data_IF_643650375372
#
_entry.id   IF_643650375372
#
_cell.length_a   1.000
_cell.length_b   1.000
_cell.length_c   1.000
_cell.angle_alpha   90.00
_cell.angle_beta   90.00
_cell.angle_gamma   90.00
#
_symmetry.space_group_name_H-M   'P 1'
#
loop_
_entity.id
_entity.type
_entity.pdbx_description
1 polymer ?
#
# COMPACT_ATOMS: atom_id res chain seq x y z
N UNK A 1 24.49 27.95 -24.88
CA UNK A 1 25.30 28.48 -23.40
C UNK A 1 23.62 28.65 -22.76
N UNK A 2 22.61 29.10 -23.16
CA UNK A 2 21.75 30.23 -22.85
C UNK A 2 21.05 28.66 -22.08
N UNK A 3 21.00 27.16 -22.75
CA UNK A 3 20.25 26.23 -22.21
C UNK A 3 20.83 25.68 -21.20
N UNK A 4 22.34 25.65 -21.25
CA UNK A 4 23.10 25.07 -20.03
C UNK A 4 23.11 26.24 -18.51
N UNK A 5 22.86 27.65 -18.86
CA UNK A 5 22.99 28.92 -17.82
C UNK A 5 21.17 28.54 -17.14
N UNK A 6 20.21 28.21 -18.02
CA UNK A 6 19.07 27.39 -17.17
C UNK A 6 19.26 26.36 -16.49
N UNK A 7 19.61 25.20 -16.88
CA UNK A 7 20.20 24.41 -16.28
C UNK A 7 20.89 24.01 -15.11
N UNK A 8 22.00 24.91 -14.61
CA UNK A 8 22.44 25.84 -13.68
C UNK A 8 21.86 26.31 -12.60
N UNK A 9 20.38 26.89 -12.84
CA UNK A 9 20.27 27.72 -11.90
C UNK A 9 19.11 26.50 -11.46
N UNK A 10 18.39 25.41 -12.03
CA UNK A 10 17.61 24.55 -12.03
C UNK A 10 17.87 23.49 -11.09
N UNK A 11 19.34 23.37 -11.34
CA UNK A 11 20.07 22.80 -10.20
C UNK A 11 20.58 23.29 -8.69
N UNK A 12 20.39 24.36 -9.01
CA UNK A 12 20.21 25.31 -7.61
C UNK A 12 18.86 25.33 -7.25
N UNK A 13 18.01 24.01 -7.35
CA UNK A 13 16.44 24.67 -6.64
C UNK A 13 16.47 23.39 -5.49
N UNK A 14 15.79 23.06 -5.06
CA UNK A 14 15.45 22.26 -4.18
C UNK A 14 13.86 21.90 -4.21
N UNK A 15 14.04 20.24 -4.30
CA UNK A 15 15.06 19.34 -4.05
C UNK A 15 16.56 19.22 -4.24
N UNK A 16 17.48 18.86 -3.84
CA UNK A 16 19.11 19.05 -4.57
C UNK A 16 18.65 17.78 -5.85
N UNK A 17 19.18 18.05 -6.84
CA UNK A 17 19.22 16.65 -8.11
C UNK A 17 17.86 16.61 -8.92
N UNK A 18 17.03 17.69 -8.80
CA UNK A 18 15.91 18.14 -9.52
C UNK A 18 16.94 18.72 -11.01
N UNK A 19 16.62 18.19 -11.88
CA UNK A 19 17.02 18.76 -13.57
C UNK A 19 18.26 18.02 -13.83
N UNK A 20 18.69 17.07 -13.10
CA UNK A 20 20.07 16.04 -13.49
C UNK A 20 19.28 15.36 -14.82
N UNK A 21 20.34 15.14 -15.69
CA UNK A 21 20.46 14.50 -16.67
C UNK A 21 19.99 13.02 -16.68
N UNK A 22 20.95 12.34 -15.37
CA UNK A 22 21.35 11.53 -15.32
C UNK A 22 21.19 10.96 -13.80
N UNK A 23 20.99 9.43 -13.40
CA UNK A 23 21.14 9.36 -11.79
C UNK A 23 22.53 9.54 -10.91
N UNK A 24 23.21 9.45 -12.19
CA UNK A 24 25.04 9.74 -11.70
C UNK A 24 25.25 11.64 -11.07
N UNK A 25 24.32 12.33 -12.04
CA UNK A 25 24.52 13.88 -12.10
C UNK A 25 23.80 14.09 -10.81
N UNK A 26 22.64 13.19 -10.46
CA UNK A 26 21.74 13.64 -9.46
C UNK A 26 22.13 13.72 -8.13
N UNK A 27 22.79 12.44 -8.05
CA UNK A 27 23.80 11.76 -6.49
C UNK A 27 24.40 12.65 -6.73
N UNK A 28 25.13 13.67 -7.34
CA UNK A 28 26.62 14.11 -7.71
C UNK A 28 25.81 15.56 -6.93
N UNK A 29 24.89 15.95 -7.53
CA UNK A 29 24.33 17.61 -7.25
C UNK A 29 24.18 17.37 -5.47
N UNK A 30 23.38 16.40 -5.24
CA UNK A 30 23.21 16.21 -3.84
C UNK A 30 24.55 16.33 -2.53
N UNK A 31 25.38 15.94 -3.21
CA UNK A 31 26.63 15.59 -2.56
C UNK A 31 27.82 17.60 -3.11
N UNK A 32 26.93 18.49 -3.48
CA UNK A 32 27.90 19.60 -3.74
C UNK A 32 28.78 20.22 -2.19
N UNK A 33 28.15 19.85 -1.21
CA UNK A 33 28.23 20.55 0.15
C UNK A 33 29.02 19.65 0.50
N UNK A 34 30.50 18.61 0.24
CA UNK A 34 30.86 17.53 0.63
C UNK A 34 31.75 17.88 1.62
N UNK A 35 31.68 18.83 3.08
CA UNK A 35 32.57 18.92 3.67
C UNK A 35 33.19 17.82 4.68
N UNK A 36 32.61 16.38 5.05
CA UNK A 36 33.01 15.38 5.21
C UNK A 36 34.03 14.51 4.59
N UNK A 37 35.43 13.96 4.74
CA UNK A 37 36.23 12.68 4.43
C UNK A 37 35.33 11.46 3.63
N UNK A 38 34.30 11.12 4.29
CA UNK A 38 33.39 10.29 3.67
C UNK A 38 32.70 10.85 3.01
N UNK A 39 31.95 11.77 2.82
CA UNK A 39 30.98 12.83 1.83
C UNK A 39 32.37 13.06 0.21
N UNK A 40 33.07 13.39 0.59
CA UNK A 40 34.16 13.57 -0.89
C UNK A 40 34.77 12.17 -0.96
N UNK A 41 34.59 11.50 -0.53
CA UNK A 41 35.11 10.02 -1.22
C UNK A 41 33.94 9.54 -1.84
N UNK A 42 32.90 9.61 -0.75
CA UNK A 42 31.45 9.38 -1.82
C UNK A 42 31.17 9.94 -3.09
N UNK A 43 31.43 11.06 -3.26
CA UNK A 43 31.26 11.90 -4.68
C UNK A 43 32.68 11.43 -5.55
N UNK A 44 33.97 10.91 -5.14
CA UNK A 44 34.49 10.33 -6.25
C UNK A 44 34.28 9.01 -6.42
N UNK A 45 33.84 8.44 -5.59
CA UNK A 45 33.36 7.16 -5.85
C UNK A 45 32.22 7.00 -6.88
N UNK A 46 30.87 8.11 -7.24
CA UNK A 46 30.21 7.93 -7.78
C UNK A 46 30.67 8.68 -9.22
N UNK A 47 31.38 9.72 -9.16
CA UNK A 47 31.97 10.34 -10.54
C UNK A 47 32.82 8.96 -10.84
N UNK A 48 33.52 8.43 -10.60
CA UNK A 48 34.27 7.46 -11.28
C UNK A 48 34.34 5.56 -10.87
N UNK A 49 33.78 5.62 -10.08
CA UNK A 49 33.95 4.26 -9.62
C UNK A 49 32.39 3.46 -9.18
N UNK A 50 31.42 4.36 -10.12
CA UNK A 50 30.13 3.89 -9.67
C UNK A 50 29.38 2.14 -10.15
N UNK A 51 30.39 1.54 -10.74
CA UNK A 51 31.12 -0.03 -11.03
C UNK A 51 31.10 -0.44 -10.24
N UNK A 52 32.07 -0.39 -8.96
CA UNK A 52 32.73 -0.78 -8.53
C UNK A 52 31.72 -0.55 -6.70
N UNK A 53 31.08 0.31 -6.93
CA UNK A 53 29.96 0.85 -6.06
C UNK A 53 28.90 -0.43 -5.95
N UNK A 54 28.23 -0.37 -7.20
CA UNK A 54 27.13 -1.45 -7.69
C UNK A 54 27.84 -2.49 -7.22
N UNK A 55 29.04 -3.35 -8.16
CA UNK A 55 29.55 -4.54 -7.63
C UNK A 55 29.44 -5.41 -6.05
N UNK A 56 29.67 -3.66 -5.44
CA UNK A 56 29.91 -3.50 -3.66
C UNK A 56 31.78 -3.96 -3.52
N UNK A 57 32.44 -3.53 -4.17
CA UNK A 57 33.95 -4.28 -4.47
C UNK A 57 35.01 -3.00 -3.27
N UNK A 58 34.53 -3.40 -2.25
CA UNK A 58 35.22 -2.09 -1.47
C UNK A 58 36.25 -2.41 -1.39
N UNK A 59 37.23 -3.37 -1.52
CA UNK A 59 38.61 -3.93 -1.41
C UNK A 59 39.23 -3.48 -2.61
N UNK A 60 38.73 -2.96 -3.59
CA UNK A 60 39.75 -2.65 -4.67
C UNK A 60 39.59 -1.07 -4.32
N UNK A 61 38.34 -0.51 -3.69
CA UNK A 61 38.25 0.93 -4.03
C UNK A 61 39.45 1.51 -2.94
N UNK A 62 39.08 0.34 -1.54
CA UNK A 62 40.49 0.54 -0.23
C UNK A 62 41.48 0.71 -1.06
N UNK A 63 42.02 -0.27 -1.49
CA UNK A 63 43.68 -0.32 -2.60
C UNK A 63 43.80 0.99 -3.22
N UNK A 64 42.78 1.76 -4.10
CA UNK A 64 42.88 2.48 -4.94
C UNK A 64 43.05 3.84 -4.40
N UNK A 65 42.17 4.09 -3.04
CA UNK A 65 42.13 5.60 -2.39
C UNK A 65 42.94 5.46 -1.35
N UNK A 66 43.35 4.46 -0.94
CA UNK A 66 44.32 4.23 0.36
C UNK A 66 43.81 4.50 2.20
N UNK A 67 42.80 4.23 1.66
CA UNK A 67 41.70 4.49 2.89
C UNK A 67 41.64 3.27 3.77
N UNK A 68 40.91 3.35 4.85
CA UNK A 68 40.51 2.17 5.90
C UNK A 68 39.29 1.88 5.71
N UNK A 69 38.89 0.35 5.70
CA UNK A 69 37.71 -0.36 5.45
C UNK A 69 36.38 0.91 5.56
N UNK A 70 36.56 1.19 7.03
CA UNK A 70 35.51 2.05 7.63
C UNK A 70 35.11 3.32 6.78
N UNK A 71 36.19 3.82 6.34
CA UNK A 71 35.95 4.98 5.75
C UNK A 71 35.14 4.62 4.39
N UNK A 72 35.64 3.83 3.58
CA UNK A 72 34.81 2.95 2.63
C UNK A 72 33.06 2.65 2.56
N UNK A 73 32.73 2.12 3.82
CA UNK A 73 31.70 1.30 4.54
C UNK A 73 30.69 2.48 4.73
N UNK A 74 31.62 3.91 5.35
CA UNK A 74 30.86 5.31 5.99
C UNK A 74 30.62 5.98 4.49
N UNK A 75 31.54 6.07 3.60
CA UNK A 75 30.92 6.62 1.88
C UNK A 75 29.71 5.55 1.31
N UNK A 76 29.83 4.58 1.07
CA UNK A 76 28.63 3.81 0.70
C UNK A 76 27.61 4.02 1.71
N UNK A 77 27.63 4.22 2.85
CA UNK A 77 26.17 4.61 3.54
C UNK A 77 25.78 5.79 3.30
N UNK A 78 26.38 6.84 3.14
CA UNK A 78 26.44 8.32 2.98
C UNK A 78 25.58 8.20 0.92
N UNK A 79 26.17 7.19 0.36
CA UNK A 79 25.40 7.48 -1.28
C UNK A 79 24.27 6.84 -0.84
N UNK A 80 23.97 5.51 -0.36
CA UNK A 80 22.76 4.64 0.26
C UNK A 80 21.67 5.84 0.93
N UNK A 81 22.25 6.77 1.62
CA UNK A 81 21.00 7.98 2.14
C UNK A 81 20.47 8.88 0.77
N UNK A 82 20.92 8.85 -0.03
CA UNK A 82 21.04 9.77 -1.11
C UNK A 82 19.65 9.53 -1.93
N UNK A 83 18.75 10.42 -2.58
CA UNK A 83 17.60 10.14 -2.99
C UNK A 83 17.66 9.74 -4.38
N UNK A 84 17.81 8.95 -5.33
CA UNK A 84 17.78 8.86 -6.77
C UNK A 84 16.70 9.38 -7.52
N UNK A 85 15.55 9.49 -6.92
CA UNK A 85 14.59 9.96 -7.27
C UNK A 85 13.97 11.02 -6.57
N UNK A 86 14.35 12.50 -6.73
CA UNK A 86 14.06 13.67 -5.70
C UNK A 86 12.84 14.40 -6.03
N UNK A 87 12.28 13.74 -7.38
CA UNK A 87 11.31 14.40 -8.31
C UNK A 87 9.65 13.48 -7.28
N UNK A 88 10.02 13.00 -7.04
CA UNK A 88 8.67 11.89 -6.24
C UNK A 88 8.36 12.86 -4.97
N UNK A 89 9.12 13.62 -4.20
CA UNK A 89 8.65 14.24 -2.86
C UNK A 89 7.71 15.27 -3.67
N UNK A 90 7.91 15.38 -4.76
CA UNK A 90 6.58 16.90 -4.75
C UNK A 90 5.33 15.91 -5.35
N UNK A 91 5.01 15.10 -5.88
CA UNK A 91 3.84 14.60 -5.57
C UNK A 91 3.23 14.64 -4.45
N UNK A 92 4.23 14.24 -3.26
CA UNK A 92 3.22 14.01 -2.18
C UNK A 92 3.30 15.52 -1.23
N UNK A 93 3.25 16.67 -1.80
CA UNK A 93 3.30 18.43 -1.04
C UNK A 93 1.93 18.35 -1.93
N UNK A 94 1.17 17.65 -2.80
CA UNK A 94 -0.18 18.34 -3.20
C UNK A 94 -1.25 17.12 -2.34
N UNK A 95 -0.79 16.41 -1.44
CA UNK A 95 -1.56 15.74 -0.69
C UNK A 95 -1.06 15.79 1.20
N UNK A 96 -0.87 16.73 1.16
CA UNK A 96 -0.05 17.19 2.40
C UNK A 96 -0.72 17.38 3.95
N UNK A 97 -1.15 15.95 3.74
CA UNK A 97 -1.68 15.39 5.04
C UNK A 97 -1.90 13.39 5.07
N UNK A 98 -1.66 13.47 4.42
CA UNK A 98 -1.07 11.55 4.28
C UNK A 98 0.64 11.65 4.54
N UNK A 99 0.90 10.90 5.69
CA UNK A 99 1.73 10.50 6.99
C UNK A 99 2.52 10.11 5.78
N UNK A 100 4.18 10.21 5.82
CA UNK A 100 4.58 9.23 5.40
C UNK A 100 4.53 7.68 5.11
N UNK A 101 3.97 7.59 3.40
CA UNK A 101 2.89 6.17 3.28
C UNK A 101 4.78 5.27 2.95
N UNK A 102 4.64 4.33 3.35
CA UNK A 102 4.44 2.80 2.74
C UNK A 102 3.51 2.83 1.93
N UNK A 103 3.81 2.58 0.18
CA UNK A 103 2.85 2.82 -1.13
C UNK A 103 1.73 3.04 -0.64
N UNK A 104 1.02 3.89 -1.14
CA UNK A 104 -0.26 4.68 -0.15
C UNK A 104 -1.24 2.78 -1.45
N UNK A 105 -2.13 2.44 -0.31
CA UNK A 105 -2.84 1.37 -0.49
C UNK A 105 -4.18 1.69 -1.32
N UNK A 106 -4.01 1.91 -2.70
CA UNK A 106 -5.43 2.07 -3.01
C UNK A 106 -6.48 1.20 -2.79
N UNK A 107 -7.35 1.64 -1.79
CA UNK A 107 -8.80 0.94 -1.62
C UNK A 107 -9.22 0.53 -2.51
N UNK A 108 -9.60 -0.91 -2.65
CA UNK A 108 -11.02 -1.72 -3.72
C UNK A 108 -12.41 -1.22 -3.53
N UNK A 109 -12.57 -0.92 -2.18
CA UNK A 109 -13.69 -0.36 -1.57
C UNK A 109 -13.62 0.88 -0.70
N UNK A 110 -14.66 2.01 -0.91
CA UNK A 110 -14.48 3.29 -0.15
C UNK A 110 -16.47 3.41 0.37
N UNK A 111 -16.15 3.17 1.37
CA UNK A 111 -17.57 3.65 2.54
C UNK A 111 -17.54 5.07 2.94
N UNK A 112 -17.87 5.54 2.41
CA UNK A 112 -18.78 7.23 2.95
C UNK A 112 -19.79 7.88 3.22
N UNK A 113 -19.67 8.38 4.63
CA UNK A 113 -20.91 8.49 4.82
C UNK A 113 -21.29 10.17 4.58
N UNK A 114 -22.94 10.28 3.87
CA UNK A 114 -23.21 11.48 4.13
C UNK A 114 -24.53 11.29 4.30
N UNK A 115 -25.46 12.64 3.87
CA UNK A 115 -26.73 13.14 4.96
C UNK A 115 -27.49 11.88 4.26
N UNK A 116 -27.60 11.58 2.88
CA UNK A 116 -28.34 10.58 2.68
C UNK A 116 -28.65 9.29 3.19
N UNK A 117 -27.56 8.68 3.98
CA UNK A 117 -27.31 7.37 4.12
C UNK A 117 -25.45 7.25 3.63
N UNK A 118 -25.45 6.22 3.47
CA UNK A 118 -23.91 5.25 3.02
C UNK A 118 -23.85 5.14 1.59
N UNK A 119 -22.83 5.90 1.42
CA UNK A 119 -22.59 5.75 -0.05
C UNK A 119 -20.98 4.91 -0.17
N UNK A 120 -21.63 3.61 -1.26
CA UNK A 120 -19.99 2.67 -1.52
C UNK A 120 -19.82 2.86 -3.18
N UNK A 121 -18.61 3.20 -3.40
CA UNK A 121 -18.11 3.07 -4.24
C UNK A 121 -16.86 1.84 -4.36
N UNK A 122 -17.14 1.43 -5.40
CA UNK A 122 -15.80 0.25 -6.12
C UNK A 122 -15.26 1.18 -6.85
N UNK A 123 -13.77 1.12 -6.39
CA UNK A 123 -12.90 1.52 -7.26
C UNK A 123 -11.93 0.18 -8.38
N UNK A 124 -11.45 1.06 -9.10
CA UNK A 124 -11.01 0.08 -10.34
C UNK A 124 -11.56 0.59 -11.88
N UNK A 125 -11.55 0.21 -12.57
CA UNK A 125 -11.68 0.09 -13.72
C UNK A 125 -13.54 0.14 -14.17
N UNK A 126 -13.88 1.02 -14.09
CA UNK A 126 -15.35 1.42 -14.49
C UNK A 126 -16.03 0.55 -15.76
N UNK A 127 -16.35 -0.49 -15.61
CA UNK A 127 -17.49 -1.14 -16.18
C UNK A 127 -17.58 -0.65 -17.63
N UNK A 128 -19.18 0.29 -17.48
CA UNK A 128 -19.39 0.98 -18.49
C UNK A 128 -18.11 1.95 -19.58
N UNK A 129 -16.98 2.36 -18.96
CA UNK A 129 -15.62 2.23 -20.33
C UNK A 129 -15.61 1.33 -20.94
N UNK A 130 -15.72 0.41 -20.57
CA UNK A 130 -15.77 -0.82 -21.46
C UNK A 130 -16.59 -1.55 -22.73
N UNK A 131 -16.16 -1.39 -23.34
CA UNK A 131 -16.86 -1.28 -24.15
C UNK A 131 -16.24 -2.36 -25.93
N UNK A 132 -17.64 -3.42 -26.40
CA UNK A 132 -16.97 -4.12 -27.66
C UNK A 132 -16.22 -3.37 -28.85
N UNK A 133 -15.27 -3.31 -29.79
CA UNK A 133 -15.44 -2.55 -30.56
C UNK A 133 -16.31 -3.16 -31.70
N UNK A 134 -16.78 -1.23 -32.03
CA UNK A 134 -17.76 -1.28 -33.01
C UNK A 134 -17.88 -2.13 -34.28
N UNK A 135 -16.41 -2.01 -34.59
CA UNK A 135 -16.50 -2.87 -36.27
C UNK A 135 -16.58 -4.51 -35.77
N UNK A 136 -16.07 -5.11 -34.59
CA UNK A 136 -16.28 -6.13 -34.05
C UNK A 136 -17.64 -6.60 -34.02
N UNK A 137 -18.14 -5.71 -33.21
CA UNK A 137 -19.76 -6.00 -32.65
C UNK A 137 -20.44 -6.15 -34.29
N UNK A 138 -20.35 -4.65 -35.27
CA UNK A 138 -20.78 -5.01 -35.91
C UNK A 138 -20.68 -6.21 -36.78
N UNK A 139 -19.55 -7.14 -36.98
CA UNK A 139 -19.37 -7.99 -37.94
C UNK A 139 -19.64 -9.11 -37.37
N UNK A 140 -20.02 -9.17 -36.29
CA UNK A 140 -20.52 -10.37 -34.94
C UNK A 140 -22.10 -10.35 -35.64
N UNK A 141 -22.96 -9.27 -35.32
CA UNK A 141 -24.43 -8.74 -35.98
C UNK A 141 -24.54 -9.45 -37.28
N UNK A 142 -23.61 -9.11 -38.23
CA UNK A 142 -23.71 -9.66 -39.28
C UNK A 142 -23.87 -11.38 -39.51
N UNK A 143 -22.94 -12.33 -38.97
CA UNK A 143 -22.64 -13.13 -38.67
C UNK A 143 -23.80 -14.27 -38.16
N UNK A 144 -24.34 -13.37 -36.86
CA UNK A 144 -25.43 -13.93 -36.41
C UNK A 144 -27.17 -13.84 -37.84
N UNK A 145 -26.71 -12.61 -38.78
CA UNK A 145 -27.92 -12.52 -39.34
C UNK A 145 -27.44 -13.03 -40.86
N UNK A 146 -26.76 -14.39 -40.46
CA UNK A 146 -26.32 -15.51 -41.70
C UNK A 146 -25.74 -14.66 -43.08
N UNK A 147 -25.04 -13.82 -42.67
CA UNK A 147 -24.15 -12.98 -43.83
C UNK A 147 -23.04 -13.90 -44.43
N UNK A 148 -22.84 -14.22 -45.02
CA UNK A 148 -21.44 -14.98 -46.12
C UNK A 148 -20.09 -14.37 -45.07
N UNK A 149 -19.71 -15.25 -44.48
CA UNK A 149 -18.43 -14.85 -43.80
C UNK A 149 -17.22 -16.05 -44.51
N UNK A 150 -16.21 -15.75 -44.29
CA UNK A 150 -14.64 -16.93 -44.35
C UNK A 150 -14.93 -17.74 -43.19
N UNK A 151 -14.78 -18.98 -43.19
CA UNK A 151 -14.95 -19.61 -42.09
C UNK A 151 -13.85 -19.49 -40.80
N UNK A 152 -12.45 -18.95 -41.67
CA UNK A 152 -11.47 -18.29 -40.77
C UNK A 152 -12.13 -16.98 -39.79
N UNK A 153 -12.41 -16.46 -40.60
CA UNK A 153 -12.93 -14.76 -40.00
C UNK A 153 -14.22 -15.02 -38.84
N UNK A 154 -14.86 -16.31 -39.64
CA UNK A 154 -16.01 -16.55 -38.65
C UNK A 154 -15.73 -16.73 -37.10
N UNK A 155 -14.85 -17.67 -36.96
CA UNK A 155 -14.09 -18.24 -36.17
C UNK A 155 -13.35 -17.35 -35.38
N UNK A 156 -12.66 -16.01 -36.14
CA UNK A 156 -11.85 -15.54 -35.29
C UNK A 156 -13.25 -14.76 -34.55
N UNK A 157 -13.58 -13.79 -35.59
CA UNK A 157 -15.11 -12.89 -34.74
C UNK A 157 -15.54 -12.92 -33.61
N UNK A 158 -16.27 -14.78 -33.59
CA UNK A 158 -17.06 -15.16 -32.29
C UNK A 158 -16.12 -15.46 -31.39
N UNK A 159 -14.83 -15.80 -31.63
CA UNK A 159 -13.43 -15.98 -30.36
C UNK A 159 -12.99 -14.88 -29.91
N UNK A 160 -12.72 -13.52 -30.41
CA UNK A 160 -12.65 -12.46 -29.67
C UNK A 160 -13.89 -11.61 -28.59
N UNK A 161 -14.75 -11.39 -29.97
CA UNK A 161 -16.00 -10.91 -28.91
C UNK A 161 -16.81 -11.84 -28.28
N UNK A 162 -16.59 -13.39 -28.08
CA UNK A 162 -17.06 -13.93 -26.59
C UNK A 162 -15.57 -13.72 -25.28
N UNK A 163 -14.35 -13.30 -25.97
CA UNK A 163 -13.88 -13.25 -24.50
C UNK A 163 -13.56 -11.95 -24.66
N UNK A 164 -14.03 -11.16 -25.02
CA UNK A 164 -14.42 -9.55 -24.74
C UNK A 164 -15.76 -9.71 -23.61
N UNK A 165 -16.52 -9.86 -24.05
CA UNK A 165 -18.11 -10.02 -23.71
C UNK A 165 -17.75 -10.64 -22.36
N UNK A 166 -17.17 -11.75 -22.02
CA UNK A 166 -16.60 -13.00 -20.90
C UNK A 166 -15.74 -12.01 -19.92
N UNK A 167 -14.72 -11.15 -20.01
CA UNK A 167 -14.09 -10.37 -19.58
C UNK A 167 -15.35 -9.05 -18.65
N UNK A 168 -15.64 -8.84 -19.78
CA UNK A 168 -16.44 -7.03 -19.40
C UNK A 168 -17.80 -7.96 -18.26
N UNK A 169 -18.27 -8.96 -18.76
CA UNK A 169 -18.91 -9.67 -17.82
C UNK A 169 -18.11 -10.09 -15.89
N UNK A 170 -17.04 -10.24 -16.36
CA UNK A 170 -16.64 -11.09 -15.27
C UNK A 170 -16.28 -9.44 -14.70
N UNK A 171 -16.23 -8.46 -15.00
CA UNK A 171 -15.31 -6.99 -14.17
C UNK A 171 -16.88 -6.52 -13.91
N UNK A 172 -18.17 -6.29 -14.64
CA UNK A 172 -19.42 -6.27 -14.04
C UNK A 172 -19.92 -7.27 -12.51
N UNK A 173 -19.11 -8.71 -12.54
CA UNK A 173 -19.75 -9.11 -11.45
C UNK A 173 -19.18 -8.76 -10.04
N UNK A 174 -17.35 -8.84 -10.64
CA UNK A 174 -16.61 -8.62 -9.51
C UNK A 174 -17.08 -7.13 -8.94
N UNK A 175 -17.42 -5.99 -9.73
CA UNK A 175 -18.13 -4.92 -8.74
C UNK A 175 -19.13 -5.07 -7.99
N UNK A 176 -20.23 -5.89 -8.68
CA UNK A 176 -21.69 -6.58 -7.76
C UNK A 176 -21.35 -7.10 -6.95
N UNK A 177 -20.54 -7.81 -6.89
CA UNK A 177 -19.85 -8.71 -5.79
C UNK A 177 -19.21 -7.61 -4.47
N UNK A 178 -18.54 -7.03 -4.60
CA UNK A 178 -17.96 -5.90 -3.81
C UNK A 178 -19.09 -5.19 -3.01
N UNK A 179 -19.88 -4.62 -4.30
CA UNK A 179 -20.52 -3.56 -3.63
C UNK A 179 -21.80 -4.47 -2.55
N UNK A 180 -22.30 -5.40 -2.59
CA UNK A 180 -23.22 -6.37 -2.16
C UNK A 180 -22.35 -6.79 -0.67
N UNK A 181 -21.12 -6.89 -0.80
CA UNK A 181 -20.37 -6.94 0.41
C UNK A 181 -20.17 -5.69 0.97
N UNK A 182 -19.90 -4.76 0.78
CA UNK A 182 -20.02 -2.83 0.95
C UNK A 182 -21.61 -2.93 1.91
N UNK A 183 -22.82 -3.39 1.30
CA UNK A 183 -23.62 -2.97 1.92
C UNK A 183 -23.68 -4.09 2.38
N UNK A 184 -23.97 -4.94 2.96
CA UNK A 184 -23.87 -5.80 3.71
C UNK A 184 -22.49 -5.41 5.32
N UNK A 185 -21.41 -5.06 4.88
CA UNK A 185 -20.66 -4.40 6.05
C UNK A 185 -21.03 -3.45 6.66
N UNK A 186 -21.59 -2.43 5.91
CA UNK A 186 -22.52 -0.96 6.43
C UNK A 186 -23.03 -1.09 7.15
N UNK A 187 -24.34 -1.95 6.82
CA UNK A 187 -25.33 -2.23 7.87
C UNK A 187 -24.76 -2.98 9.18
N UNK A 188 -24.08 -4.41 9.04
CA UNK A 188 -23.61 -5.18 10.53
C UNK A 188 -22.62 -4.53 11.25
N UNK A 189 -21.44 -3.86 10.56
CA UNK A 189 -20.09 -2.89 11.04
C UNK A 189 -20.19 -1.30 10.80
N UNK A 190 -21.76 -0.87 11.51
CA UNK A 190 -21.99 0.64 10.86
C UNK A 190 -20.75 1.27 12.25
N UNK A 191 -20.62 0.88 13.36
CA UNK A 191 -19.98 1.65 14.28
C UNK A 191 -18.52 1.25 14.28
N UNK A 192 -18.12 0.16 13.61
CA UNK A 192 -16.60 0.24 13.01
C UNK A 192 -16.44 1.36 12.16
N UNK A 193 -17.14 1.20 11.27
CA UNK A 193 -16.87 1.61 9.80
C UNK A 193 -16.66 3.52 9.95
N UNK A 194 -17.96 3.58 11.19
CA UNK A 194 -18.26 5.13 11.28
C UNK A 194 -16.92 5.52 12.06
N UNK A 195 -16.31 5.20 12.80
CA UNK A 195 -15.68 5.42 14.06
C UNK A 195 -13.68 5.17 14.04
N UNK A 196 -13.90 3.81 13.05
CA UNK A 196 -12.44 3.33 12.82
C UNK A 196 -11.84 2.46 14.43
N UNK A 197 -12.50 2.49 15.32
CA UNK A 197 -12.10 1.90 16.23
C UNK A 197 -12.54 0.53 16.84
N UNK A 198 -11.50 -0.25 17.03
CA UNK A 198 -11.76 -1.82 16.83
C UNK A 198 -12.42 -2.35 18.11
N UNK A 199 -12.83 -1.66 19.15
CA UNK A 199 -13.92 -1.78 19.85
C UNK A 199 -15.02 -2.03 19.59
N UNK A 200 -15.69 -1.57 18.40
CA UNK A 200 -17.12 -1.44 18.05
C UNK A 200 -16.96 -2.47 16.41
N UNK A 201 -15.86 -3.53 16.68
CA UNK A 201 -15.74 -4.65 15.46
C UNK A 201 -16.46 -5.78 15.91
N UNK A 202 -17.43 -5.97 15.15
CA UNK A 202 -18.13 -7.04 15.19
C UNK A 202 -17.68 -8.52 14.98
N UNK A 203 -17.55 -9.33 15.46
CA UNK A 203 -17.13 -10.82 14.53
C UNK A 203 -17.68 -11.42 13.90
N UNK A 204 -16.99 -11.81 12.78
CA UNK A 204 -17.85 -12.21 11.52
C UNK A 204 -16.79 -13.30 10.72
N UNK A 205 -17.62 -13.77 10.39
CA UNK A 205 -16.95 -14.74 9.08
C UNK A 205 -17.22 -14.91 7.57
N UNK A 206 -16.40 -15.51 6.70
CA UNK A 206 -16.74 -15.49 5.60
C UNK A 206 -17.90 -16.26 5.00
N UNK A 207 -18.26 -17.30 5.61
CA UNK A 207 -19.56 -17.84 5.19
C UNK A 207 -20.56 -17.83 5.72
N UNK A 208 -20.43 -16.89 7.23
CA UNK A 208 -21.89 -16.29 7.61
C UNK A 208 -22.11 -14.97 6.48
N UNK A 209 -21.22 -14.04 6.08
CA UNK A 209 -21.39 -13.67 5.26
C UNK A 209 -21.79 -13.90 3.86
N UNK A 210 -21.49 -14.93 3.47
CA UNK A 210 -21.68 -15.18 2.25
C UNK A 210 -22.69 -15.83 2.54
N UNK A 211 -23.18 -16.79 3.24
CA UNK A 211 -24.84 -16.73 3.56
C UNK A 211 -26.03 -15.75 3.75
N UNK A 212 -25.47 -14.87 4.29
CA UNK A 212 -26.61 -13.31 4.14
C UNK A 212 -26.61 -12.62 2.84
N UNK A 213 -25.80 -12.90 2.02
CA UNK A 213 -25.73 -12.21 0.91
C UNK A 213 -25.65 -13.46 -0.27
N UNK A 214 -26.29 -14.42 0.22
CA UNK A 214 -26.62 -15.36 -1.27
C UNK A 214 -25.73 -16.00 -1.83
N UNK A 215 -24.38 -15.62 -1.52
CA UNK A 215 -23.10 -16.27 -1.73
C UNK A 215 -22.99 -17.89 -1.74
N UNK A 216 -21.56 -17.89 -2.80
CA UNK A 216 -21.05 -19.08 -2.30
C UNK A 216 -19.56 -18.77 -1.46
N UNK A 217 -19.27 -19.57 -0.56
CA UNK A 217 -17.87 -18.94 0.45
C UNK A 217 -16.94 -18.52 -0.41
N UNK A 218 -16.54 -19.32 -1.08
CA UNK A 218 -15.67 -18.90 -2.01
C UNK A 218 -14.97 -17.66 -2.91
N UNK A 219 -16.22 -17.34 -3.40
CA UNK A 219 -16.64 -16.03 -4.03
C UNK A 219 -16.20 -14.65 -3.03
N UNK A 220 -17.30 -14.81 -2.09
CA UNK A 220 -16.61 -13.93 -0.98
C UNK A 220 -15.36 -14.20 -0.44
N UNK A 221 -14.34 -15.41 -0.21
CA UNK A 221 -12.86 -15.46 -0.22
C UNK A 221 -12.28 -14.82 -0.87
N UNK A 222 -12.48 -15.13 -2.11
CA UNK A 222 -11.67 -14.60 -3.81
C UNK A 222 -11.75 -13.08 -3.91
N UNK A 223 -13.18 -12.75 -3.77
CA UNK A 223 -13.11 -11.20 -3.83
C UNK A 223 -12.60 -9.96 -2.43
N UNK A 224 -12.35 -10.86 -1.64
CA UNK A 224 -11.87 -9.83 -0.12
C UNK A 224 -10.40 -10.33 0.31
N UNK A 225 -9.93 -11.67 -0.54
CA UNK A 225 -8.47 -11.86 -0.03
C UNK A 225 -7.71 -10.58 -1.02
N UNK A 226 -6.77 -10.24 -0.32
CA UNK A 226 -5.72 -8.84 -0.69
C UNK A 226 -6.16 -7.91 -0.97
N UNK A 227 -7.63 -7.44 -0.47
CA UNK A 227 -8.41 -5.92 -1.09
C UNK A 227 -8.38 -5.15 0.53
N UNK A 228 -8.63 -4.17 0.32
CA UNK A 228 -8.53 -3.16 1.00
C UNK A 228 -9.66 -2.21 0.96
N UNK A 229 -10.05 -1.79 2.05
CA UNK A 229 -11.15 -1.16 2.09
C UNK A 229 -10.84 0.31 3.08
N UNK A 230 -11.89 1.69 2.11
CA UNK A 230 -11.24 2.72 2.95
C UNK A 230 -12.73 3.24 4.23
N UNK A 231 -12.61 3.02 4.89
CA UNK A 231 -13.66 3.55 6.28
C UNK A 231 -14.37 4.95 5.88
N UNK A 232 -15.24 5.39 6.98
CA UNK A 232 -15.85 6.83 6.56
C UNK A 232 -14.58 7.66 7.53
N UNK A 233 -13.88 7.86 8.23
CA UNK A 233 -12.57 8.07 8.80
C UNK A 233 -11.38 8.51 7.97
N UNK A 234 -11.53 7.93 6.61
CA UNK A 234 -10.58 8.10 5.41
C UNK A 234 -9.22 7.09 5.63
N UNK A 235 -9.73 6.25 7.06
CA UNK A 235 -8.53 5.15 6.78
C UNK A 235 -8.97 3.90 5.73
N UNK A 236 -7.78 3.36 5.46
CA UNK A 236 -7.42 2.27 4.62
C UNK A 236 -7.01 0.95 5.76
N UNK A 237 -8.21 0.01 5.65
CA UNK A 237 -8.28 -1.07 6.40
C UNK A 237 -8.06 -2.53 5.69
N UNK A 238 -7.79 -3.41 5.80
CA UNK A 238 -7.43 -4.79 4.83
C UNK A 238 -9.10 -5.14 5.03
N UNK A 239 -9.77 -5.95 4.25
CA UNK A 239 -11.03 -6.81 4.73
C UNK A 239 -10.79 -7.94 5.56
N UNK A 240 -9.45 -8.71 5.74
CA UNK A 240 -9.40 -9.07 6.82
C UNK A 240 -9.34 -8.75 8.03
N UNK A 241 -9.61 -7.74 8.06
CA UNK A 241 -9.70 -7.54 9.64
C UNK A 241 -11.44 -7.66 10.06
N UNK A 242 -12.24 -7.98 9.17
CA UNK A 242 -13.61 -8.17 9.15
C UNK A 242 -13.60 -9.46 9.94
N UNK A 243 -12.77 -10.18 9.19
CA UNK A 243 -12.75 -11.63 9.32
C UNK A 243 -11.94 -12.34 10.53
N UNK A 244 -11.40 -12.11 11.13
CA UNK A 244 -9.77 -12.21 11.66
C UNK A 244 -10.22 -12.04 13.50
N UNK A 245 -10.81 -12.43 13.99
CA UNK A 245 -11.21 -11.90 15.42
C UNK A 245 -10.41 -11.44 16.59
N UNK A 246 -8.82 -12.76 15.95
CA UNK A 246 -7.72 -12.21 16.64
C UNK A 246 -6.87 -10.70 16.09
N UNK A 247 -7.38 -10.07 15.10
CA UNK A 247 -6.54 -8.58 14.43
C UNK A 247 -7.40 -7.75 15.57
N UNK A 248 -8.56 -8.01 16.02
CA UNK A 248 -9.64 -6.69 16.73
C UNK A 248 -8.91 -6.72 18.19
N UNK A 249 -8.23 -7.63 18.86
CA UNK A 249 -7.34 -8.18 20.30
C UNK A 249 -6.39 -7.56 19.90
N UNK A 250 -5.39 -8.03 18.76
CA UNK A 250 -4.12 -7.10 18.61
C UNK A 250 -4.40 -6.03 18.48
N UNK A 251 -5.45 -5.01 17.23
CA UNK A 251 -5.06 -3.87 17.54
C UNK A 251 -5.48 -3.18 18.98
N UNK A 252 -6.40 -3.54 19.57
CA UNK A 252 -6.87 -3.11 21.01
C UNK A 252 -5.82 -2.68 22.00
N UNK A 253 -4.79 -4.25 21.84
CA UNK A 253 -3.47 -3.87 22.72
C UNK A 253 -2.60 -3.22 22.14
N UNK A 254 -3.14 -2.84 21.06
CA UNK A 254 -2.08 -1.57 20.45
C UNK A 254 -1.93 -0.47 20.57
N UNK A 255 -3.34 -0.63 20.80
CA UNK A 255 -4.28 1.20 21.21
C UNK A 255 -4.25 1.31 22.83
N UNK A 256 -4.09 0.12 23.34
CA UNK A 256 -3.73 0.56 25.04
C UNK A 256 -2.38 0.82 25.53
N UNK A 257 -1.49 0.30 24.48
CA UNK A 257 0.01 0.50 24.68
C UNK A 257 0.27 1.85 24.08
N UNK A 258 -0.23 2.27 23.21
CA UNK A 258 0.05 3.23 22.54
C UNK A 258 -0.38 4.70 23.51
N UNK A 259 -1.26 4.21 24.44
CA UNK A 259 -2.17 5.24 25.26
C UNK A 259 -1.22 5.09 26.74
N UNK A 260 0.02 4.13 27.17
CA UNK A 260 0.29 4.08 28.66
C UNK A 260 1.27 4.90 29.06
N UNK A 261 0.88 5.13 30.02
CA UNK A 261 1.91 6.11 30.88
C UNK A 261 3.30 5.66 30.52
N UNK A 262 4.45 5.58 30.25
CA UNK A 262 5.73 5.49 30.38
C UNK A 262 6.98 5.38 31.13
N UNK A 263 6.56 5.58 31.93
CA UNK A 263 6.67 5.82 33.68
C UNK A 263 6.54 4.61 34.61
N UNK A 264 4.97 3.80 33.99
CA UNK A 264 4.04 2.98 34.81
C UNK A 264 3.41 1.85 33.44
N UNK A 265 4.03 1.52 32.71
CA UNK A 265 4.08 0.24 32.00
C UNK A 265 3.35 -0.54 32.41
N UNK A 266 1.99 -0.72 31.57
CA UNK A 266 0.77 -2.00 32.32
C UNK A 266 1.41 -3.45 32.31
N UNK A 267 0.90 -4.35 32.98
CA UNK A 267 1.24 -5.64 32.99
C UNK A 267 0.32 -6.80 31.79
N UNK A 268 0.56 -7.27 31.62
CA UNK A 268 -0.49 -8.10 30.33
C UNK A 268 -1.76 -8.53 31.00
N UNK A 269 -1.43 -8.61 32.69
CA UNK A 269 -2.94 -8.81 33.56
C UNK A 269 -3.32 -7.81 33.50
N UNK A 270 -2.78 -6.18 33.74
CA UNK A 270 -3.48 -5.38 33.59
C UNK A 270 -4.40 -4.68 32.29
N UNK A 271 -3.93 -5.33 31.14
CA UNK A 271 -4.01 -4.96 29.54
C UNK A 271 -5.50 -6.07 29.93
N UNK A 272 -5.50 -7.49 30.13
CA UNK A 272 -6.45 -8.48 29.77
C UNK A 272 -7.89 -7.69 30.67
N UNK A 273 -7.52 -7.29 31.74
CA UNK A 273 -8.46 -6.52 32.34
C UNK A 273 -9.04 -5.02 31.57
N UNK A 274 -7.92 -4.43 31.36
CA UNK A 274 -8.96 -3.19 30.18
C UNK A 274 -9.55 -3.76 29.41
N UNK A 275 -9.18 -5.04 28.41
CA UNK A 275 -9.73 -5.55 27.58
C UNK A 275 -11.00 -6.28 27.80
N UNK A 276 -11.43 -6.62 29.21
CA UNK A 276 -12.70 -6.98 29.71
C UNK A 276 -13.37 -6.20 29.86
N UNK A 277 -13.61 -5.03 30.38
CA UNK A 277 -13.94 -3.96 30.86
C UNK A 277 -14.34 -3.14 29.07
N UNK A 278 -13.74 -3.11 28.35
CA UNK A 278 -14.00 -2.91 26.97
C UNK A 278 -14.70 -4.07 26.12
N UNK A 279 -15.33 -5.14 27.14
CA UNK A 279 -16.16 -6.79 26.58
C UNK A 279 -15.47 -7.51 25.65
N UNK A 280 -13.58 -7.33 25.72
CA UNK A 280 -13.52 -8.52 25.56
C UNK A 280 -12.69 -9.35 26.34
N UNK A 281 -13.16 -10.48 26.89
CA UNK A 281 -12.36 -11.46 27.72
C UNK A 281 -11.29 -12.22 27.22
N UNK A 282 -10.27 -12.28 27.42
CA UNK A 282 -9.03 -13.13 27.16
C UNK A 282 -8.10 -13.18 28.25
N UNK A 283 -7.51 -14.16 28.08
CA UNK A 283 -6.37 -14.44 29.10
C UNK A 283 -5.58 -14.03 29.08
N UNK A 284 -4.39 -13.91 30.21
CA UNK A 284 -2.99 -13.15 30.68
C UNK A 284 -2.08 -13.67 29.21
N UNK A 285 -2.20 -15.43 28.75
CA UNK A 285 -1.17 -15.72 27.96
C UNK A 285 -1.60 -15.21 26.37
N UNK A 286 -3.30 -14.71 26.22
CA UNK A 286 -3.25 -14.67 25.10
C UNK A 286 -2.57 -13.39 24.90
N UNK A 287 -3.00 -12.15 25.90
CA UNK A 287 -2.32 -10.66 25.49
C UNK A 287 -0.82 -11.02 25.84
N UNK A 288 -0.23 -11.75 26.23
CA UNK A 288 1.62 -12.03 26.05
C UNK A 288 1.47 -12.52 24.49
N UNK A 289 1.30 -13.75 23.83
CA UNK A 289 1.27 -13.87 22.46
C UNK A 289 0.57 -12.64 21.26
N UNK A 290 -0.66 -12.08 21.77
CA UNK A 290 -0.55 -10.98 20.53
C UNK A 290 0.05 -9.93 20.73
N UNK A 291 1.21 -9.46 22.08
CA UNK A 291 2.37 -8.46 22.29
C UNK A 291 3.27 -9.51 21.87
N UNK A 292 3.48 -9.97 21.49
CA UNK A 292 4.85 -10.67 21.11
C UNK A 292 4.92 -10.84 19.11
N UNK A 293 3.55 -11.07 19.01
CA UNK A 293 3.66 -11.08 17.55
C UNK A 293 3.75 -9.58 16.76
N UNK A 294 3.15 -8.98 18.15
CA UNK A 294 3.57 -6.93 17.55
C UNK A 294 4.80 -6.71 17.54
N UNK A 295 5.61 -7.49 18.10
CA UNK A 295 7.23 -7.29 18.64
C UNK A 295 7.04 -6.03 19.98
N UNK A 296 6.39 -5.96 20.11
CA UNK A 296 6.00 -4.66 21.86
C UNK A 296 6.53 -5.49 22.56
N UNK A 297 7.93 -4.72 23.29
CA UNK A 297 8.48 -5.28 24.80
C UNK A 297 7.24 -5.72 26.11
N UNK A 298 8.12 -6.76 27.07
CA UNK A 298 7.23 -6.97 27.93
C UNK A 298 7.15 -5.23 28.91
N UNK A 299 6.97 -5.17 30.15
CA UNK A 299 6.64 -4.22 30.68
C UNK A 299 7.57 -3.88 31.81
N UNK A 300 8.60 -5.08 31.45
CA UNK A 300 9.79 -4.95 32.30
C UNK A 300 10.81 -4.11 31.59
N UNK A 301 10.88 -4.65 30.21
CA UNK A 301 11.59 -4.11 29.09
C UNK A 301 11.49 -3.03 28.56
N UNK A 302 10.01 -2.35 28.90
CA UNK A 302 9.52 -1.14 28.23
C UNK A 302 9.66 0.30 29.56
N UNK A 303 9.89 -0.50 30.83
CA UNK A 303 10.28 0.46 31.90
C UNK A 303 12.31 1.00 32.11
N UNK A 304 12.71 -0.19 31.29
CA UNK A 304 14.00 0.39 31.11
C UNK A 304 14.82 1.00 29.69
N UNK A 305 13.48 1.05 28.95
CA UNK A 305 13.88 1.98 27.77
C UNK A 305 13.48 3.65 28.04
#
# INVERSE_FOLDING_TARGET
EEAEAVLAHLHGCEPAGVGARDVQECLLLQLRDANTLEKKLARKIIKEHMDEFLARRTRGLMRKFKVMPEVVEAAFDEILALNPFPGESFESNHSSLITRAAAAVVPDLILTRTEQGWEIQVTGADPNSLAIDRGYRRRYQDMQSGARMEGDEKSHVKTYVSRASSFIQSVHQRRKTLRRIGEYLVQHQTSFISTGSYEFLRALTRSQLARDIGMHESTVSRATMGKFVQIAGGEVVSFEVFFKPALRVQKMIEEILERENPNRPLSDEAIAKLLAERGVIVARRTVNKYRDRTRLLSSRARKSA
#
